data_IF_442474098698
#
_entry.id   IF_442474098698
#
_cell.length_a   1.000
_cell.length_b   1.000
_cell.length_c   1.000
_cell.angle_alpha   90.00
_cell.angle_beta   90.00
_cell.angle_gamma   90.00
#
_symmetry.space_group_name_H-M   'P 1'
#
loop_
_entity.id
_entity.type
_entity.pdbx_description
1 polymer ?
#
# COMPACT_ATOMS: atom_id res chain seq x y z
N UNK A 1 -9.09 -27.72 -14.33
CA UNK A 1 -9.33 -27.19 -12.90
C UNK A 1 -7.46 -27.26 -12.58
N UNK A 2 -6.93 -25.76 -12.24
CA UNK A 2 -5.28 -25.82 -11.92
C UNK A 2 -5.97 -25.96 -10.45
N UNK A 3 -4.70 -26.19 -9.82
CA UNK A 3 -4.59 -26.29 -8.54
C UNK A 3 -4.94 -25.06 -7.43
N UNK A 4 -5.71 -24.63 -7.23
CA UNK A 4 -5.74 -23.43 -5.86
C UNK A 4 -4.42 -23.02 -5.18
N UNK A 5 -3.87 -23.91 -5.09
CA UNK A 5 -2.72 -23.72 -4.06
C UNK A 5 -1.34 -23.23 -5.24
N UNK A 6 -1.48 -23.18 -6.60
CA UNK A 6 -0.55 -22.77 -7.39
C UNK A 6 -0.37 -21.16 -7.68
N UNK A 7 0.97 -20.91 -7.24
CA UNK A 7 1.27 -19.30 -7.45
C UNK A 7 1.48 -19.32 -8.99
N UNK A 8 1.54 -17.86 -9.68
CA UNK A 8 1.55 -17.55 -10.97
C UNK A 8 2.27 -16.45 -10.73
N UNK A 9 3.83 -15.77 -11.07
CA UNK A 9 3.82 -14.60 -11.43
C UNK A 9 3.40 -14.29 -13.09
N UNK A 10 3.25 -12.65 -12.60
CA UNK A 10 2.99 -11.96 -14.32
C UNK A 10 3.90 -10.75 -14.12
N UNK A 11 4.04 -10.37 -15.14
CA UNK A 11 4.55 -8.94 -15.67
C UNK A 11 3.84 -8.43 -16.38
N UNK A 12 3.44 -6.89 -15.86
CA UNK A 12 2.40 -6.02 -16.54
C UNK A 12 3.71 -4.88 -17.54
N UNK A 13 3.39 -4.28 -18.18
CA UNK A 13 3.90 -3.05 -18.96
C UNK A 13 3.30 -1.64 -18.80
N UNK A 14 3.61 -0.72 -17.87
CA UNK A 14 2.98 0.40 -17.66
C UNK A 14 3.15 1.16 -18.81
N UNK A 15 2.20 2.29 -18.99
CA UNK A 15 2.40 3.43 -20.01
C UNK A 15 3.52 3.79 -20.34
N UNK A 16 4.70 4.06 -19.77
CA UNK A 16 5.57 4.72 -19.72
C UNK A 16 6.83 3.57 -19.77
N UNK A 17 6.61 2.21 -19.90
CA UNK A 17 7.34 1.38 -20.13
C UNK A 17 8.04 0.20 -19.03
N UNK A 18 7.91 1.02 -17.75
CA UNK A 18 7.96 0.54 -16.74
C UNK A 18 7.04 -0.75 -16.54
N UNK A 19 7.99 -1.90 -16.09
CA UNK A 19 7.91 -3.42 -15.67
C UNK A 19 7.34 -3.57 -14.31
N UNK A 20 5.77 -3.57 -14.17
CA UNK A 20 5.53 -4.15 -12.87
C UNK A 20 5.32 -6.14 -12.68
N UNK A 21 5.83 -6.44 -11.32
CA UNK A 21 5.49 -7.75 -11.45
C UNK A 21 5.20 -8.03 -9.91
N UNK A 22 4.34 -9.16 -10.52
CA UNK A 22 3.39 -9.70 -9.69
C UNK A 22 2.86 -10.92 -9.41
N UNK A 23 2.14 -11.13 -9.05
CA UNK A 23 1.83 -12.96 -8.67
C UNK A 23 0.12 -12.79 -8.55
N UNK A 24 -0.61 -14.08 -8.96
CA UNK A 24 -1.66 -14.35 -8.94
C UNK A 24 -1.97 -15.74 -7.85
N UNK A 25 -2.89 -15.66 -7.33
CA UNK A 25 -3.21 -17.18 -6.90
C UNK A 25 -4.52 -17.69 -6.06
N UNK A 26 -4.81 -18.63 -6.27
CA UNK A 26 -6.20 -18.71 -6.24
C UNK A 26 -7.21 -18.81 -7.51
N UNK A 27 -8.56 -18.65 -7.33
CA UNK A 27 -9.34 -18.93 -8.05
C UNK A 27 -10.79 -17.88 -7.89
N UNK A 28 -11.95 -17.64 -8.53
CA UNK A 28 -13.13 -17.20 -8.08
C UNK A 28 -13.17 -15.85 -8.28
N UNK A 29 -13.47 -14.57 -7.46
CA UNK A 29 -13.67 -13.48 -7.08
C UNK A 29 -12.10 -12.84 -6.91
N UNK A 30 -12.17 -11.41 -7.45
CA UNK A 30 -10.76 -11.21 -7.78
C UNK A 30 -10.56 -9.72 -6.39
N UNK A 31 -9.06 -10.07 -6.17
CA UNK A 31 -9.00 -9.32 -5.00
C UNK A 31 -7.45 -8.48 -5.79
N UNK A 32 -7.17 -7.43 -5.84
CA UNK A 32 -5.65 -6.40 -6.16
C UNK A 32 -5.13 -5.83 -5.17
N UNK A 33 -4.20 -6.35 -4.12
CA UNK A 33 -3.25 -6.19 -3.52
C UNK A 33 -2.04 -4.61 -3.47
N UNK A 34 -2.45 -3.82 -2.87
CA UNK A 34 -1.58 -2.64 -3.40
C UNK A 34 -0.64 -2.50 -1.56
N UNK A 35 0.25 -2.47 -1.55
CA UNK A 35 1.14 -2.41 -0.58
C UNK A 35 1.90 -0.87 -0.49
N UNK A 36 1.98 -0.87 1.24
CA UNK A 36 2.39 0.92 1.39
C UNK A 36 4.28 1.25 0.77
N UNK A 37 4.25 2.53 0.84
CA UNK A 37 5.68 2.88 1.33
C UNK A 37 6.69 2.02 1.52
N UNK A 38 8.24 1.36 0.99
CA UNK A 38 9.38 0.65 1.61
C UNK A 38 8.40 -0.48 1.75
N UNK A 39 7.33 -1.25 1.37
CA UNK A 39 6.64 -2.44 1.36
C UNK A 39 6.78 -2.91 -0.10
N UNK A 40 6.13 -4.35 -0.13
CA UNK A 40 6.55 -5.14 -1.21
C UNK A 40 5.30 -5.90 -1.20
N UNK A 41 4.73 -6.48 -2.08
CA UNK A 41 3.33 -7.81 -2.32
C UNK A 41 3.32 -8.17 -1.25
N UNK A 42 4.22 -9.16 -0.75
CA UNK A 42 4.55 -9.73 0.29
C UNK A 42 3.66 -9.76 1.66
N UNK A 43 4.17 -8.16 2.17
CA UNK A 43 3.69 -7.44 2.92
C UNK A 43 2.25 -7.00 3.41
N UNK A 44 1.26 -7.40 2.39
CA UNK A 44 -0.41 -7.42 2.42
C UNK A 44 -0.88 -8.19 3.01
N UNK A 45 -0.74 -9.37 2.91
CA UNK A 45 -1.52 -10.56 3.24
C UNK A 45 -0.22 -11.24 4.43
N UNK A 46 0.66 -11.04 4.32
CA UNK A 46 1.88 -11.42 5.48
C UNK A 46 1.98 -13.05 5.07
N UNK A 47 1.71 -13.56 3.92
CA UNK A 47 1.85 -15.44 3.66
C UNK A 47 0.33 -15.73 4.22
N UNK A 48 -0.92 -14.96 4.40
CA UNK A 48 -2.11 -15.73 4.35
C UNK A 48 -2.35 -16.42 2.79
N UNK A 49 -3.02 -17.44 3.90
CA UNK A 49 -3.50 -17.76 2.29
C UNK A 49 -5.28 -18.49 2.64
N UNK A 50 -5.36 -17.31 3.51
CA UNK A 50 -7.34 -17.66 3.55
C UNK A 50 -8.07 -17.25 2.16
N UNK A 51 -7.63 -16.27 1.88
CA UNK A 51 -8.46 -16.01 0.59
C UNK A 51 -8.50 -16.62 -0.60
N UNK A 52 -7.19 -17.24 -0.86
CA UNK A 52 -7.45 -18.29 -1.69
C UNK A 52 -8.62 -19.97 -1.24
N UNK A 53 -8.34 -20.09 0.24
CA UNK A 53 -9.56 -20.88 0.42
C UNK A 53 -10.96 -20.66 0.36
N UNK A 54 -10.92 -19.44 0.68
CA UNK A 54 -12.36 -18.78 0.61
C UNK A 54 -13.02 -18.61 -1.33
N UNK A 55 -12.15 -18.96 -1.76
CA UNK A 55 -13.09 -18.41 -3.21
C UNK A 55 -12.18 -17.35 -3.89
N UNK A 56 -11.34 -16.66 -3.38
CA UNK A 56 -10.60 -15.14 -4.02
C UNK A 56 -9.47 -15.73 -5.00
N UNK A 57 -9.57 -14.93 -5.99
CA UNK A 57 -7.87 -14.99 -6.69
C UNK A 57 -7.25 -13.32 -6.21
N UNK A 58 -6.26 -14.15 -5.60
CA UNK A 58 -5.60 -12.76 -5.46
C UNK A 58 -4.65 -12.29 -5.84
N UNK A 59 -4.78 -10.92 -6.61
CA UNK A 59 -4.02 -10.80 -7.29
C UNK A 59 -2.85 -9.86 -6.21
N UNK A 60 -1.41 -9.81 -6.59
CA UNK A 60 -0.45 -8.92 -5.38
C UNK A 60 0.52 -8.44 -6.63
N UNK A 61 1.40 -7.09 -6.35
CA UNK A 61 2.31 -7.09 -7.52
C UNK A 61 3.54 -5.74 -6.49
N UNK A 62 4.27 -5.68 -6.58
CA UNK A 62 5.42 -4.75 -6.49
C UNK A 62 4.78 -3.47 -7.47
N UNK A 63 4.80 -1.93 -6.48
CA UNK A 63 4.74 -0.97 -6.88
C UNK A 63 6.09 -0.50 -7.94
N UNK A 64 6.42 0.25 -8.86
CA UNK A 64 7.30 0.52 -9.54
C UNK A 64 8.61 0.67 -8.57
N UNK A 65 9.43 0.89 -9.04
CA UNK A 65 10.77 0.48 -8.20
C UNK A 65 10.46 0.32 -5.99
N UNK A 66 9.58 -0.65 -6.18
CA UNK A 66 9.49 -1.69 -4.84
C UNK A 66 10.08 -2.52 -5.47
N UNK A 67 10.32 -3.95 -4.21
CA UNK A 67 10.61 -5.50 -4.43
C UNK A 67 11.21 -5.66 -5.84
N UNK A 68 10.60 -6.12 -6.55
CA UNK A 68 11.44 -6.93 -8.12
C UNK A 68 10.70 -6.23 -9.48
N UNK A 69 9.44 -4.90 -9.48
CA UNK A 69 8.98 -4.24 -10.08
C UNK A 69 10.36 -3.37 -10.68
N UNK A 70 10.62 -2.67 -11.81
CA UNK A 70 11.60 -1.98 -12.51
C UNK A 70 10.99 -0.47 -11.74
N UNK A 71 12.27 0.12 -12.02
CA UNK A 71 12.81 1.55 -11.75
C UNK A 71 12.02 2.44 -12.46
N UNK A 72 10.43 3.35 -12.27
CA UNK A 72 10.34 4.30 -13.07
C UNK A 72 11.42 4.51 -14.12
N UNK A 73 11.21 5.36 -14.91
CA UNK A 73 12.23 5.82 -16.04
C UNK A 73 13.33 7.06 -16.20
N UNK A 74 12.65 7.98 -14.70
CA UNK A 74 13.34 9.17 -13.89
C UNK A 74 13.29 8.75 -12.48
N UNK A 75 14.02 9.98 -11.89
CA UNK A 75 13.68 9.81 -10.52
C UNK A 75 12.92 10.43 -9.75
N UNK A 76 11.84 11.41 -10.71
CA UNK A 76 10.88 11.67 -10.42
C UNK A 76 9.12 11.30 -11.01
N UNK A 77 9.32 9.79 -11.04
CA UNK A 77 8.18 9.02 -11.95
C UNK A 77 8.02 7.98 -10.89
N UNK A 78 8.12 8.33 -9.84
CA UNK A 78 7.31 7.77 -8.55
C UNK A 78 6.28 8.49 -7.90
N UNK A 79 5.06 9.38 -8.94
CA UNK A 79 3.56 10.11 -8.18
C UNK A 79 2.86 8.92 -8.14
N UNK A 80 1.75 9.57 -7.57
CA UNK A 80 0.39 8.59 -7.54
C UNK A 80 0.01 8.62 -8.89
N UNK A 81 0.34 9.56 -10.01
CA UNK A 81 -0.52 9.45 -11.22
C UNK A 81 0.37 8.01 -12.19
N UNK A 82 1.77 8.01 -11.85
CA UNK A 82 2.06 6.99 -12.10
C UNK A 82 1.87 5.41 -11.36
N UNK A 83 1.75 5.31 -9.93
CA UNK A 83 0.88 4.07 -9.19
C UNK A 83 0.04 4.15 -9.62
N UNK A 84 -1.59 4.89 -10.21
CA UNK A 84 -2.58 4.95 -10.78
C UNK A 84 -2.32 4.03 -12.36
N UNK A 85 -0.87 4.57 -12.64
CA UNK A 85 -0.94 3.67 -14.52
C UNK A 85 -0.60 2.44 -13.78
N UNK A 86 0.06 2.16 -13.00
CA UNK A 86 0.40 0.72 -13.11
C UNK A 86 -0.37 0.05 -12.33
N UNK A 87 -1.40 0.32 -11.35
CA UNK A 87 -2.39 -0.57 -11.23
C UNK A 87 -3.72 -0.78 -12.61
N UNK A 88 -3.63 -0.31 -13.16
CA UNK A 88 -4.42 0.03 -15.15
C UNK A 88 -3.43 -1.23 -15.49
N UNK A 89 -2.25 -1.07 -15.44
CA UNK A 89 -1.58 -2.11 -16.38
C UNK A 89 -1.75 -3.72 -15.84
N UNK A 90 -1.80 -3.77 -14.56
CA UNK A 90 -1.84 -4.77 -13.87
C UNK A 90 -3.09 -5.66 -13.89
N UNK A 91 -4.51 -4.68 -13.81
CA UNK A 91 -5.21 -5.02 -14.11
C UNK A 91 -6.36 -5.44 -15.62
N UNK A 92 -5.17 -4.69 -16.30
CA UNK A 92 -5.31 -5.19 -17.71
C UNK A 92 -4.57 -6.44 -18.32
N UNK A 93 -3.46 -6.66 -17.78
CA UNK A 93 -2.59 -8.07 -17.82
C UNK A 93 -2.89 -9.44 -17.11
N UNK A 94 -4.11 -9.00 -15.99
CA UNK A 94 -4.49 -9.81 -15.30
C UNK A 94 -5.88 -10.69 -15.62
N UNK A 95 -6.67 -9.14 -16.60
CA UNK A 95 -8.11 -9.48 -16.84
C UNK A 95 -8.91 -8.97 -15.42
N UNK A 96 -8.60 -8.55 -14.61
CA UNK A 96 -9.33 -7.62 -13.24
C UNK A 96 -10.18 -7.00 -13.78
N UNK A 97 -11.34 -6.72 -14.29
CA UNK A 97 -12.06 -5.46 -14.46
C UNK A 97 -13.11 -4.75 -13.21
N UNK A 98 -12.95 -5.62 -12.65
CA UNK A 98 -14.27 -5.01 -11.26
C UNK A 98 -13.40 -5.98 -10.01
N UNK A 99 -12.28 -5.55 -9.72
CA UNK A 99 -11.74 -6.30 -8.13
C UNK A 99 -12.21 -5.63 -7.07
N UNK A 100 -12.40 -6.25 -5.81
CA UNK A 100 -11.98 -5.69 -5.07
C UNK A 100 -10.47 -5.22 -4.63
N UNK A 101 -10.53 -3.67 -4.63
CA UNK A 101 -9.06 -2.98 -4.05
C UNK A 101 -8.82 -2.77 -3.00
N UNK A 102 -7.92 -3.57 -2.36
CA UNK A 102 -7.21 -3.91 -1.06
C UNK A 102 -5.96 -2.52 -0.89
N UNK A 103 -5.78 -1.69 -0.61
CA UNK A 103 -4.62 -1.15 -0.58
C UNK A 103 -4.10 -0.76 1.24
N UNK A 104 -2.72 -0.85 1.57
CA UNK A 104 -2.34 0.00 2.56
C UNK A 104 -1.33 0.95 2.49
N UNK A 105 -1.75 2.06 3.34
CA UNK A 105 -1.16 3.61 2.75
C UNK A 105 -1.08 3.82 1.73
N UNK A 106 0.33 4.16 0.81
CA UNK A 106 0.46 4.67 -0.10
C UNK A 106 -0.42 3.88 -1.11
N UNK A 107 -0.88 2.44 -0.57
CA UNK A 107 -1.41 1.25 -1.55
C UNK A 107 -3.02 1.73 -1.37
N UNK A 108 -3.38 2.13 0.17
CA UNK A 108 -4.95 2.86 -0.13
C UNK A 108 -5.35 4.08 -0.90
N UNK A 109 -4.22 5.11 -1.04
CA UNK A 109 -4.26 6.24 -1.57
C UNK A 109 -4.36 6.53 -2.98
N UNK A 110 -3.36 4.87 -3.57
CA UNK A 110 -3.13 4.79 -4.95
C UNK A 110 -4.75 3.57 -5.53
N UNK A 111 -5.66 3.08 -4.36
CA UNK A 111 -6.65 2.32 -4.63
C UNK A 111 -7.77 3.64 -5.04
N UNK A 112 -7.83 4.66 -3.75
CA UNK A 112 -8.72 5.69 -3.71
C UNK A 112 -8.85 6.36 -4.78
N UNK A 113 -7.63 7.24 -5.00
CA UNK A 113 -7.28 7.98 -6.43
C UNK A 113 -7.88 7.29 -7.79
N UNK A 114 -7.35 6.08 -7.89
CA UNK A 114 -7.60 5.47 -9.34
C UNK A 114 -9.17 5.22 -9.27
N UNK A 115 -10.14 4.91 -8.09
CA UNK A 115 -11.76 4.44 -8.19
C UNK A 115 -11.92 5.89 -8.46
N UNK A 116 -12.01 7.06 -7.57
CA UNK A 116 -12.94 8.24 -7.31
C UNK A 116 -12.35 8.92 -9.01
N UNK A 117 -11.52 9.18 -9.79
CA UNK A 117 -10.60 9.51 -10.89
C UNK A 117 -11.21 8.67 -11.98
N UNK A 118 -12.23 7.73 -11.99
CA UNK A 118 -12.44 6.76 -12.92
C UNK A 118 -11.89 5.92 -13.30
N UNK A 119 -10.28 6.51 -13.59
CA UNK A 119 -8.93 5.20 -13.96
C UNK A 119 -9.40 3.57 -14.21
N UNK A 120 -9.89 3.30 -12.55
CA UNK A 120 -10.56 1.90 -12.97
C UNK A 120 -11.52 1.72 -12.28
N UNK A 121 -12.33 0.49 -12.48
CA UNK A 121 -13.63 0.55 -11.64
C UNK A 121 -13.24 -0.34 -10.59
N UNK A 122 -13.62 -0.46 -9.56
CA UNK A 122 -13.68 -1.51 -8.43
C UNK A 122 -14.99 -1.97 -8.04
N UNK A 123 -15.04 -3.43 -7.15
CA UNK A 123 -16.30 -3.79 -6.52
C UNK A 123 -16.31 -2.89 -5.30
N UNK A 124 -15.11 -2.96 -4.70
CA UNK A 124 -15.09 -2.68 -3.57
C UNK A 124 -13.88 -1.75 -2.92
N UNK A 125 -13.58 -1.42 -2.41
CA UNK A 125 -12.22 -0.28 -1.48
C UNK A 125 -12.02 -1.03 0.12
N UNK A 126 -10.75 -1.75 0.22
CA UNK A 126 -10.43 -1.75 1.56
C UNK A 126 -9.48 -0.90 1.91
N UNK A 127 -9.16 0.34 2.40
CA UNK A 127 -8.26 1.33 2.39
C UNK A 127 -7.72 1.28 4.17
N UNK A 128 -6.57 0.52 4.21
CA UNK A 128 -5.84 0.06 5.07
C UNK A 128 -5.44 1.56 5.80
N UNK A 129 -4.90 1.94 7.01
CA UNK A 129 -4.23 3.00 7.19
C UNK A 129 -3.87 4.60 6.38
N UNK A 130 -5.05 4.83 5.34
CA UNK A 130 -4.79 5.98 5.33
C UNK A 130 -3.88 7.16 5.72
N UNK A 131 -2.84 7.43 5.64
CA UNK A 131 -2.36 8.74 6.23
C UNK A 131 -2.11 10.14 5.46
N UNK A 132 -2.88 10.62 4.01
CA UNK A 132 -2.51 11.64 3.26
C UNK A 132 -3.97 12.20 3.60
N UNK A 133 -3.36 13.77 3.58
CA UNK A 133 -4.56 14.82 3.99
C UNK A 133 -4.39 15.76 3.09
N UNK A 134 -5.27 15.86 2.31
CA UNK A 134 -5.31 16.71 1.18
C UNK A 134 -5.34 18.01 1.36
N UNK A 135 -5.75 18.38 2.65
CA UNK A 135 -5.96 19.98 2.77
C UNK A 135 -5.34 20.21 3.63
N UNK A 136 -3.64 19.81 3.80
CA UNK A 136 -2.88 19.80 4.85
C UNK A 136 -1.20 20.07 3.83
N UNK A 137 -0.46 20.67 3.55
CA UNK A 137 0.61 20.71 3.67
C UNK A 137 1.64 19.98 4.02
N UNK A 138 2.51 19.18 3.25
CA UNK A 138 3.58 18.05 3.99
C UNK A 138 4.50 19.47 4.40
N UNK A 139 4.91 19.28 5.73
CA UNK A 139 5.82 19.95 6.73
C UNK A 139 6.78 19.94 6.26
N UNK A 140 7.90 21.08 5.60
CA UNK A 140 8.85 21.10 5.18
C UNK A 140 10.28 20.10 5.97
N UNK A 141 9.54 20.13 7.47
CA UNK A 141 10.53 18.89 8.08
C UNK A 141 10.69 17.81 7.96
N UNK A 142 9.22 17.61 7.55
CA UNK A 142 9.02 15.97 7.37
C UNK A 142 9.19 15.52 5.90
N UNK A 143 9.54 16.31 5.29
CA UNK A 143 9.83 16.66 3.51
C UNK A 143 11.38 15.97 3.84
N UNK A 144 12.08 17.26 4.27
CA UNK A 144 13.30 16.77 4.72
C UNK A 144 13.56 15.82 5.27
N UNK A 145 13.27 14.95 6.35
CA UNK A 145 13.18 13.61 6.60
C UNK A 145 13.19 12.39 5.94
N UNK A 146 12.41 12.48 5.15
CA UNK A 146 12.71 11.55 3.73
C UNK A 146 13.29 11.75 2.89
N UNK A 147 13.61 13.36 2.53
CA UNK A 147 15.71 12.62 1.93
C UNK A 147 16.14 12.72 2.09
N UNK A 148 16.62 12.22 4.12
CA UNK A 148 17.61 11.92 4.37
C UNK A 148 17.80 10.44 4.75
N UNK A 149 16.42 9.81 4.65
CA UNK A 149 16.17 8.37 4.74
C UNK A 149 16.86 8.31 3.10
N UNK A 150 15.67 8.57 2.59
CA UNK A 150 16.19 8.09 1.34
C UNK A 150 17.43 8.43 0.76
N UNK A 151 18.44 9.12 0.93
CA UNK A 151 20.13 9.41 0.88
C UNK A 151 20.61 8.10 1.86
N UNK A 152 20.21 8.10 2.93
CA UNK A 152 20.69 6.65 4.00
C UNK A 152 20.55 5.90 3.25
N UNK A 153 19.40 5.52 2.93
CA UNK A 153 19.21 4.17 2.08
C UNK A 153 20.11 4.05 0.74
N UNK A 154 20.02 4.95 0.01
CA UNK A 154 20.70 4.91 -0.85
C UNK A 154 22.57 4.76 -0.79
N UNK A 155 22.95 4.94 0.32
CA UNK A 155 24.86 5.46 0.84
C UNK A 155 24.98 4.12 1.09
N UNK A 156 23.96 3.99 2.05
CA UNK A 156 24.22 2.40 3.60
C UNK A 156 23.58 1.71 3.37
N UNK A 157 22.52 1.53 2.39
CA UNK A 157 21.71 0.79 2.42
C UNK A 157 20.40 0.64 3.49
N UNK A 158 19.46 -1.00 3.86
CA UNK A 158 18.51 -0.80 4.69
C UNK A 158 19.11 -0.36 6.12
N UNK A 159 20.41 -0.58 6.42
CA UNK A 159 21.28 -0.32 7.70
C UNK A 159 21.11 0.94 7.99
N UNK A 160 22.23 1.83 6.91
CA UNK A 160 21.71 3.33 7.26
C UNK A 160 20.48 3.99 7.24
N UNK A 161 19.20 3.60 6.46
CA UNK A 161 17.78 3.95 6.46
C UNK A 161 17.62 3.93 8.09
N UNK A 162 18.09 2.39 9.05
CA UNK A 162 17.78 2.29 10.05
C UNK A 162 17.89 3.28 10.94
N UNK A 163 19.28 3.11 10.74
CA UNK A 163 20.04 4.33 11.11
C UNK A 163 19.44 5.65 11.82
N UNK A 164 19.26 6.43 10.59
CA UNK A 164 18.66 7.33 10.08
C UNK A 164 17.69 7.67 10.89
N UNK A 165 16.80 6.59 10.50
CA UNK A 165 15.09 6.64 10.92
C UNK A 165 15.16 6.98 12.44
N UNK A 166 15.67 6.46 13.13
CA UNK A 166 16.23 6.35 14.82
C UNK A 166 14.71 6.17 15.69
N UNK A 167 14.09 5.33 14.76
CA UNK A 167 12.80 4.87 15.54
C UNK A 167 11.97 5.76 15.35
N UNK A 168 11.77 6.68 14.65
CA UNK A 168 10.87 7.49 14.10
C UNK A 168 9.20 7.59 15.11
N UNK A 169 9.58 7.74 16.60
CA UNK A 169 8.33 8.33 17.20
C UNK A 169 7.94 6.98 17.84
N UNK A 170 8.10 5.67 17.58
CA UNK A 170 8.14 4.30 17.89
C UNK A 170 8.33 4.24 19.57
N UNK A 171 7.61 3.40 20.13
CA UNK A 171 7.66 3.40 21.56
C UNK A 171 9.14 2.54 22.52
N UNK A 172 9.99 2.66 23.01
CA UNK A 172 10.84 1.86 23.42
C UNK A 172 10.43 0.51 23.21
N UNK A 173 9.77 -0.25 23.71
CA UNK A 173 9.15 -1.67 24.03
C UNK A 173 9.09 -2.28 23.00
N UNK A 174 8.91 -1.59 21.78
CA UNK A 174 8.41 -1.91 19.99
C UNK A 174 9.82 -1.72 19.36
N UNK A 175 10.81 -0.81 19.32
CA UNK A 175 11.77 -0.36 19.06
C UNK A 175 12.68 -1.63 17.85
N UNK A 176 13.00 -2.14 19.00
CA UNK A 176 13.59 -3.38 18.14
C UNK A 176 13.19 -4.29 17.49
N UNK A 177 11.33 -4.76 17.57
CA UNK A 177 10.58 -5.63 16.77
C UNK A 177 10.59 -5.00 15.55
N UNK A 178 10.02 -3.94 15.62
CA UNK A 178 10.00 -2.78 14.39
C UNK A 178 11.22 -2.61 13.19
N UNK A 179 12.48 -2.34 14.28
CA UNK A 179 13.79 -1.91 13.52
C UNK A 179 14.02 -3.28 12.60
N UNK A 180 14.29 -4.38 13.79
CA UNK A 180 14.53 -5.97 12.81
C UNK A 180 13.49 -5.96 11.30
N UNK A 181 11.93 -5.83 12.00
CA UNK A 181 10.98 -5.69 10.68
C UNK A 181 11.20 -5.01 9.61
N UNK A 182 11.75 -3.30 9.90
CA UNK A 182 11.92 -2.40 8.82
C UNK A 182 13.11 -3.12 8.22
N UNK A 183 13.95 -3.90 8.69
CA UNK A 183 15.06 -3.86 8.02
C UNK A 183 15.05 -5.59 6.88
N UNK A 184 14.58 -6.48 7.58
CA UNK A 184 13.84 -6.97 7.08
C UNK A 184 12.81 -6.64 5.61
N UNK A 185 12.39 -6.20 5.25
CA UNK A 185 11.20 -5.41 4.50
C UNK A 185 12.58 -5.27 3.86
N UNK A 186 12.80 -3.70 4.07
CA UNK A 186 14.21 -3.18 3.13
C UNK A 186 14.72 -4.25 2.04
N UNK A 187 15.15 -5.29 3.02
CA UNK A 187 15.81 -6.02 2.20
C UNK A 187 15.52 -6.85 0.89
N UNK A 188 13.97 -6.66 0.56
CA UNK A 188 13.14 -7.52 0.01
C UNK A 188 13.24 -6.44 -1.62
N UNK A 189 14.06 -5.37 -1.40
CA UNK A 189 13.92 -4.79 -2.80
C UNK A 189 15.41 -5.32 -3.43
N UNK A 190 14.96 -5.20 -4.77
CA UNK A 190 16.00 -5.63 -5.43
C UNK A 190 16.92 -4.21 -6.49
N UNK A 191 16.42 -3.45 -5.82
CA UNK A 191 16.54 -1.80 -6.63
C UNK A 191 16.70 -0.66 -5.10
N UNK A 192 17.71 -0.96 -4.65
CA UNK A 192 18.00 0.41 -3.38
C UNK A 192 17.86 1.97 -4.02
N UNK A 193 17.93 2.30 -5.35
CA UNK A 193 18.40 3.31 -5.54
C UNK A 193 16.81 3.70 -6.23
N UNK A 194 15.83 3.07 -6.81
CA UNK A 194 14.55 3.24 -7.03
C UNK A 194 13.93 3.47 -5.89
N UNK A 195 13.93 2.36 -5.01
CA UNK A 195 13.17 2.73 -3.72
C UNK A 195 13.71 4.26 -3.07
N UNK A 196 14.91 4.47 -3.15
CA UNK A 196 14.91 5.39 -2.24
C UNK A 196 14.88 6.77 -3.56
N UNK A 197 14.67 6.91 -4.82
CA UNK A 197 13.51 8.08 -5.51
C UNK A 197 12.09 8.02 -5.07
N UNK A 198 11.63 6.92 -4.79
CA UNK A 198 10.15 6.55 -4.37
C UNK A 198 10.15 6.97 -2.90
N UNK A 199 10.63 7.27 -1.72
CA UNK A 199 10.80 7.88 -1.00
C UNK A 199 11.23 9.50 -1.05
N UNK A 200 11.20 9.90 -2.19
CA UNK A 200 11.62 11.42 -2.43
C UNK A 200 10.31 11.65 -3.14
N UNK A 201 9.80 10.67 -3.80
CA UNK A 201 8.32 11.38 -4.61
C UNK A 201 7.75 11.09 -3.65
N UNK A 202 7.06 10.03 -3.93
CA UNK A 202 5.83 9.90 -3.12
C UNK A 202 5.03 10.69 -2.29
N UNK A 203 6.12 11.06 -0.97
CA UNK A 203 5.83 11.86 0.09
C UNK A 203 5.02 13.78 -0.50
N UNK A 204 5.76 13.87 -1.57
CA UNK A 204 5.55 15.48 -2.45
C UNK A 204 4.02 15.03 -3.41
N UNK A 205 4.17 13.75 -3.84
CA UNK A 205 3.07 14.14 -4.79
C UNK A 205 1.68 13.68 -3.78
N UNK A 206 0.66 14.54 -4.37
CA UNK A 206 -0.45 14.18 -4.02
C UNK A 206 -1.55 13.31 -4.79
N UNK A 207 -2.21 12.20 -3.92
CA UNK A 207 -3.13 11.16 -4.55
C UNK A 207 -4.30 12.08 -5.12
N UNK A 208 -4.90 12.80 -4.73
CA UNK A 208 -6.37 14.20 -4.99
C UNK A 208 -5.77 15.34 -4.20
N UNK A 209 -6.76 16.27 -5.12
CA UNK A 209 -6.14 17.79 -4.71
C UNK A 209 -7.18 18.18 -3.22
N UNK A 210 -8.22 17.48 -2.96
CA UNK A 210 -9.39 17.71 -1.85
C UNK A 210 -10.21 16.21 -1.69
N UNK A 211 -10.45 16.99 -0.45
CA UNK A 211 -11.53 15.85 -0.11
C UNK A 211 -12.76 15.61 -0.92
N UNK A 212 -13.28 16.13 -1.74
CA UNK A 212 -14.20 16.30 -2.59
C UNK A 212 -14.04 15.04 -3.72
N UNK A 213 -12.98 15.26 -3.87
CA UNK A 213 -12.61 13.82 -4.73
C UNK A 213 -13.17 12.79 -4.40
N UNK A 214 -12.98 12.48 -3.06
CA UNK A 214 -12.90 11.31 -2.02
C UNK A 214 -14.75 11.08 -2.13
N UNK A 215 -15.74 12.18 -2.01
CA UNK A 215 -16.88 11.99 -2.05
C UNK A 215 -17.63 12.20 -3.30
N UNK A 216 -16.65 11.74 -3.90
CA UNK A 216 -17.17 11.18 -5.79
C UNK A 216 -16.79 9.72 -5.96
N UNK A 217 -16.56 8.78 -4.88
CA UNK A 217 -16.79 7.46 -4.65
C UNK A 217 -18.14 6.93 -4.15
N UNK A 218 -18.23 6.07 -4.91
CA UNK A 218 -19.84 5.35 -4.90
C UNK A 218 -19.33 3.97 -5.13
N UNK A 219 -18.29 3.62 -4.92
CA UNK A 219 -18.03 2.12 -4.53
C UNK A 219 -18.11 2.02 -3.67
N UNK A 220 -18.33 0.58 -2.79
CA UNK A 220 -18.95 0.37 -1.33
C UNK A 220 -17.31 0.73 -0.81
N UNK A 221 -17.31 0.78 0.17
CA UNK A 221 -15.66 1.19 1.07
C UNK A 221 -16.03 1.09 2.08
N UNK A 222 -14.76 0.52 3.36
CA UNK A 222 -14.82 0.13 4.47
C UNK A 222 -13.13 0.68 4.76
N UNK A 223 -12.83 1.91 5.56
CA UNK A 223 -11.37 2.35 6.15
C UNK A 223 -11.02 1.58 6.92
N UNK A 224 -9.97 1.04 7.54
CA UNK A 224 -9.62 0.87 8.12
C UNK A 224 -8.66 1.34 9.00
N UNK A 225 -8.75 2.20 10.44
CA UNK A 225 -7.81 2.56 11.69
C UNK A 225 -6.60 1.47 12.19
N UNK A 226 -6.26 2.01 12.92
CA UNK A 226 -5.13 1.22 13.87
C UNK A 226 -4.73 1.79 14.85
N UNK A 227 -5.03 1.26 16.02
CA UNK A 227 -4.53 2.02 17.40
C UNK A 227 -2.86 1.58 17.83
N UNK A 228 -2.58 0.82 16.88
CA UNK A 228 -1.09 0.70 16.65
C UNK A 228 0.13 1.44 17.49
N UNK A 229 0.72 1.75 18.41
CA UNK A 229 1.49 2.53 19.34
C UNK A 229 2.57 2.37 18.44
N UNK A 230 3.08 1.33 17.55
CA UNK A 230 4.14 0.73 16.96
C UNK A 230 4.91 1.20 15.87
N UNK A 231 3.22 2.35 15.22
CA UNK A 231 2.79 2.45 13.65
C UNK A 231 2.36 4.66 13.69
N UNK A 232 3.27 4.93 15.00
CA UNK A 232 3.05 6.24 14.34
C UNK A 232 3.02 7.19 13.03
N UNK A 233 3.16 6.86 12.58
CA UNK A 233 3.11 7.21 11.18
C UNK A 233 1.81 7.29 10.47
N UNK A 234 1.00 6.36 10.51
CA UNK A 234 -0.37 6.20 10.81
C UNK A 234 -1.70 6.64 12.01
N UNK A 235 -1.91 7.98 11.93
CA UNK A 235 -2.84 8.22 13.52
C UNK A 235 -3.91 8.28 12.42
N UNK A 236 -4.82 7.52 13.76
CA UNK A 236 -6.00 6.84 13.85
C UNK A 236 -6.92 8.20 13.22
N UNK A 237 -6.66 9.42 13.53
CA UNK A 237 -7.70 10.25 13.44
C UNK A 237 -7.91 10.73 11.73
N UNK A 238 -6.30 10.16 11.39
CA UNK A 238 -6.10 10.18 9.82
C UNK A 238 -7.46 9.78 8.98
N UNK A 239 -7.53 7.99 9.27
CA UNK A 239 -7.95 6.93 9.10
C UNK A 239 -9.80 7.39 9.15
N UNK A 240 -9.94 8.09 10.08
CA UNK A 240 -11.40 8.65 10.59
C UNK A 240 -11.61 9.40 9.75
N UNK A 241 -11.02 10.32 9.75
CA UNK A 241 -11.48 11.57 8.76
C UNK A 241 -11.91 10.98 7.36
N UNK A 242 -11.08 10.21 6.81
CA UNK A 242 -10.96 9.56 5.38
C UNK A 242 -12.36 8.57 5.41
N UNK A 243 -13.20 8.46 6.36
CA UNK A 243 -14.45 7.52 6.93
C UNK A 243 -15.18 8.12 6.56
N UNK A 244 -14.80 9.55 7.18
CA UNK A 244 -16.35 10.55 7.20
C UNK A 244 -16.13 11.47 6.09
N UNK A 245 -15.01 11.35 5.23
CA UNK A 245 -15.41 12.18 3.82
C UNK A 245 -15.93 10.87 2.51
N UNK A 246 -15.95 9.56 2.19
CA UNK A 246 -16.44 9.06 1.97
C UNK A 246 -17.89 8.84 2.34
N UNK A 247 -18.74 9.33 1.48
CA UNK A 247 -20.14 8.53 1.22
C UNK A 247 -20.25 7.54 1.63
N UNK A 248 -21.10 7.05 2.51
CA UNK A 248 -21.58 6.06 3.25
C UNK A 248 -20.63 4.64 3.67
N UNK A 249 -19.05 5.21 3.71
CA UNK A 249 -18.29 4.01 4.03
C UNK A 249 -17.73 3.50 5.67
N UNK A 250 -18.09 2.60 5.95
CA UNK A 250 -17.72 1.76 6.73
C UNK A 250 -15.94 2.03 7.60
N UNK A 251 -16.16 2.06 9.19
CA UNK A 251 -14.96 2.57 10.07
C UNK A 251 -14.71 0.83 10.42
N UNK A 252 -13.33 0.38 10.68
CA UNK A 252 -13.05 -0.35 11.42
C UNK A 252 -12.34 -0.44 12.32
N UNK A 253 -11.99 -0.72 13.08
CA UNK A 253 -10.76 -0.45 14.05
C UNK A 253 -10.83 -1.49 14.83
N UNK A 254 -9.32 -1.94 14.96
CA UNK A 254 -9.31 -3.13 16.60
C UNK A 254 -9.36 -2.87 17.36
N UNK A 255 -10.07 -3.81 19.03
CA UNK A 255 -10.24 -3.61 19.75
C UNK A 255 -8.77 -3.47 20.66
N UNK A 256 -9.32 -2.71 21.80
CA UNK A 256 -7.97 -1.85 22.50
C UNK A 256 -7.20 -3.51 23.04
N UNK A 257 -6.14 -3.64 22.27
CA UNK A 257 -5.46 -4.37 23.65
C UNK A 257 -4.63 -5.52 22.10
N UNK A 258 -5.39 -5.48 20.61
CA UNK A 258 -5.02 -6.44 20.01
C UNK A 258 -4.26 -5.72 19.39
N UNK A 259 -3.57 -4.43 19.23
CA UNK A 259 -2.51 -3.71 18.60
C UNK A 259 -0.62 -4.53 19.23
N UNK A 260 0.47 -4.14 18.62
CA UNK A 260 0.64 -4.02 17.15
C UNK A 260 -0.07 -4.85 15.72
N UNK A 261 -0.43 -5.92 15.86
CA UNK A 261 -0.50 -6.74 14.80
C UNK A 261 -2.19 -7.08 14.18
N UNK A 262 -2.94 -6.39 14.77
CA UNK A 262 -4.40 -6.30 14.47
C UNK A 262 -3.97 -6.64 12.93
N UNK A 263 -3.75 -6.01 12.35
CA UNK A 263 -4.28 -5.82 10.91
C UNK A 263 -3.01 -6.12 9.97
N UNK A 264 -2.92 -7.45 9.94
CA UNK A 264 -1.60 -8.84 9.25
C UNK A 264 -2.22 -9.97 8.84
N UNK A 265 -1.74 -10.43 7.95
CA UNK A 265 -2.37 -11.63 7.19
C UNK A 265 -3.87 -11.85 7.18
N UNK A 266 -4.11 -12.71 8.25
CA UNK A 266 -5.07 -13.42 8.78
C UNK A 266 -6.44 -12.41 8.69
N UNK A 267 -6.29 -11.28 9.65
CA UNK A 267 -7.13 -10.10 10.38
C UNK A 267 -7.28 -9.86 8.81
N UNK A 268 -6.37 -9.14 8.19
CA UNK A 268 -7.37 -8.49 7.16
C UNK A 268 -7.93 -9.35 6.06
N UNK A 269 -7.43 -10.68 5.95
CA UNK A 269 -8.08 -11.52 5.27
C UNK A 269 -9.66 -11.94 5.75
N UNK A 270 -9.91 -12.01 6.80
CA UNK A 270 -10.97 -12.48 7.57
C UNK A 270 -11.67 -10.62 6.90
N UNK A 271 -11.26 -10.05 7.15
CA UNK A 271 -12.32 -8.35 7.14
C UNK A 271 -12.85 -8.51 5.70
N UNK A 272 -11.71 -8.98 4.61
CA UNK A 272 -11.94 -9.00 3.13
C UNK A 272 -13.34 -10.20 2.88
N UNK A 273 -13.42 -11.38 3.81
CA UNK A 273 -14.41 -11.88 3.79
C UNK A 273 -15.89 -11.72 4.35
N UNK A 274 -15.78 -10.97 5.06
CA UNK A 274 -17.07 -10.53 5.74
C UNK A 274 -17.57 -8.86 4.65
N UNK A 275 -16.81 -8.67 3.89
CA UNK A 275 -17.44 -7.66 2.81
C UNK A 275 -17.99 -7.98 1.22
N UNK A 276 -17.57 -9.29 1.48
CA UNK A 276 -18.49 -10.07 0.43
C UNK A 276 -19.58 -10.98 0.61
#
# INVERSE_FOLDING_TARGET
MSDPAQTRGFEAVSSDGTVIRGEESGSGRDIVLLHGLTATRRYVLMGSRLLEKEGWRVISFDARGHGKSDAGPGAGDYTYPHLVDDLRAVMAQTGATRPVLMGISMGAHTAAAACATGAVEGAALLLVTPAYMPSEEVPADALAHWDRLSEALRENGPEGFVEEWKGGGVEPKWLDVVTRATLQRLRQHSDLGALSDALKCVPRSQPFASWETLKALTVPTTVVGSLDSSDPGHPLETARKWSDEIPGADFVVEAEGESPIAWRGASLSRLVTELG
#
